data_IF_045446117348
#
_entry.id   IF_045446117348
#
_cell.length_a   1.000
_cell.length_b   1.000
_cell.length_c   1.000
_cell.angle_alpha   90.00
_cell.angle_beta   90.00
_cell.angle_gamma   90.00
#
_symmetry.space_group_name_H-M   'P 1'
#
loop_
_entity.id
_entity.type
_entity.pdbx_description
1 polymer ?
#
# COMPACT_ATOMS: atom_id res chain seq x y z
N UNK A 1 42.29 -1.24 -65.18
CA UNK A 1 42.07 -1.93 -64.40
C UNK A 1 41.78 -1.96 -63.14
N UNK A 2 40.42 -1.55 -62.50
CA UNK A 2 39.65 -0.77 -61.47
C UNK A 2 39.79 -1.99 -60.24
N UNK A 3 40.76 -1.87 -59.18
CA UNK A 3 40.52 -2.79 -58.16
C UNK A 3 38.69 -2.50 -57.27
N UNK A 4 38.14 -3.22 -57.38
CA UNK A 4 36.82 -3.24 -56.10
C UNK A 4 37.52 -3.86 -54.71
N UNK A 5 36.97 -2.72 -54.12
CA UNK A 5 37.63 -3.51 -52.22
C UNK A 5 35.92 -3.44 -51.77
N UNK A 6 36.14 -4.88 -51.05
CA UNK A 6 34.38 -5.19 -51.00
C UNK A 6 34.21 -4.54 -49.16
N UNK A 7 33.54 -3.51 -49.24
CA UNK A 7 33.45 -3.03 -48.26
C UNK A 7 32.07 -4.49 -47.02
N UNK A 8 33.13 -4.73 -45.83
CA UNK A 8 32.47 -5.44 -45.04
C UNK A 8 31.54 -4.33 -44.28
N UNK A 9 30.38 -5.38 -44.26
CA UNK A 9 29.51 -4.36 -43.62
C UNK A 9 29.00 -5.16 -41.96
N UNK A 10 30.03 -4.54 -41.21
CA UNK A 10 29.16 -5.06 -39.72
C UNK A 10 28.01 -5.10 -39.30
N UNK A 11 27.26 -5.72 -39.20
CA UNK A 11 26.02 -5.79 -38.53
C UNK A 11 25.94 -5.98 -37.24
N UNK A 12 26.24 -4.59 -36.56
CA UNK A 12 25.75 -4.84 -35.08
C UNK A 12 24.49 -5.62 -34.48
N UNK A 13 24.66 -6.72 -34.13
CA UNK A 13 23.60 -7.46 -33.64
C UNK A 13 23.65 -6.66 -32.45
N UNK A 14 22.34 -5.66 -32.57
CA UNK A 14 21.43 -5.38 -31.12
C UNK A 14 20.79 -6.43 -30.42
N UNK A 15 21.24 -6.79 -29.36
CA UNK A 15 20.48 -8.02 -28.69
C UNK A 15 19.90 -7.14 -27.11
N UNK A 16 18.33 -7.47 -27.11
CA UNK A 16 17.98 -6.74 -26.15
C UNK A 16 18.44 -7.20 -24.78
N UNK A 17 19.29 -6.18 -23.88
CA UNK A 17 19.83 -6.51 -22.48
C UNK A 17 18.46 -6.69 -22.10
N UNK A 18 18.77 -7.91 -21.56
CA UNK A 18 17.98 -8.97 -20.60
C UNK A 18 17.65 -7.83 -19.30
N UNK A 19 16.54 -6.78 -18.81
CA UNK A 19 16.68 -6.08 -17.72
C UNK A 19 16.24 -7.18 -16.78
N UNK A 20 18.17 -7.45 -16.25
CA UNK A 20 17.74 -8.53 -14.81
C UNK A 20 17.01 -7.81 -13.85
N UNK A 21 16.50 -8.63 -13.25
CA UNK A 21 15.57 -8.18 -11.95
C UNK A 21 16.52 -7.78 -10.97
N UNK A 22 15.76 -6.59 -10.39
CA UNK A 22 17.30 -5.76 -9.70
C UNK A 22 17.53 -6.92 -8.89
N UNK A 23 18.76 -6.86 -7.60
CA UNK A 23 19.06 -7.89 -6.44
C UNK A 23 17.78 -7.70 -5.21
N UNK A 24 17.91 -8.47 -5.01
CA UNK A 24 16.98 -9.35 -3.88
C UNK A 24 17.43 -8.64 -2.77
N UNK A 25 16.53 -8.23 -2.35
CA UNK A 25 16.32 -7.48 -1.16
C UNK A 25 14.90 -8.42 0.03
N UNK A 26 15.26 -8.33 1.38
CA UNK A 26 14.45 -9.02 2.18
C UNK A 26 14.68 -8.21 3.47
N UNK A 27 13.46 -8.05 4.41
CA UNK A 27 13.17 -7.86 6.23
C UNK A 27 12.90 -8.54 6.91
N UNK A 28 12.41 -9.02 8.12
CA UNK A 28 11.24 -9.92 8.80
C UNK A 28 12.08 -8.99 10.09
N UNK A 29 10.63 -8.58 10.81
CA UNK A 29 10.92 -8.14 11.76
C UNK A 29 9.39 -7.75 12.94
N UNK A 30 9.39 -8.23 13.91
CA UNK A 30 8.51 -8.09 14.85
C UNK A 30 7.97 -6.00 14.91
N UNK A 31 6.64 -6.00 14.96
CA UNK A 31 6.25 -4.60 14.81
C UNK A 31 6.51 -3.85 16.48
N UNK A 32 6.41 -4.68 17.15
CA UNK A 32 5.94 -4.58 18.70
C UNK A 32 7.52 -4.42 19.49
N UNK A 33 8.39 -5.00 18.79
CA UNK A 33 9.76 -5.06 20.06
C UNK A 33 10.26 -5.02 19.05
N UNK A 34 10.15 -4.31 17.20
CA UNK A 34 11.25 -4.16 16.28
C UNK A 34 12.22 -5.08 16.68
N UNK A 35 12.86 -6.49 17.14
CA UNK A 35 13.45 -7.52 16.90
C UNK A 35 13.50 -7.70 15.52
N UNK A 36 14.73 -7.71 14.52
CA UNK A 36 15.05 -8.55 13.57
C UNK A 36 15.05 -9.63 13.36
N UNK A 37 14.26 -10.86 12.57
CA UNK A 37 14.49 -11.99 12.85
C UNK A 37 15.00 -12.44 11.23
N UNK A 38 15.26 -11.54 10.16
CA UNK A 38 15.76 -12.01 8.99
C UNK A 38 16.49 -10.21 8.36
N UNK A 39 16.88 -10.68 7.70
CA UNK A 39 17.58 -8.92 6.79
C UNK A 39 18.78 -9.39 5.81
N UNK A 40 18.63 -9.20 4.72
CA UNK A 40 18.87 -9.36 3.74
C UNK A 40 19.16 -8.18 2.57
N UNK A 41 20.52 -7.13 2.68
CA UNK A 41 20.52 -6.20 1.33
C UNK A 41 19.55 -4.97 2.00
N UNK A 42 18.77 -4.69 3.30
CA UNK A 42 16.82 -4.64 3.41
C UNK A 42 17.25 -2.72 3.60
N UNK A 43 18.70 -2.19 3.57
CA UNK A 43 19.38 -0.73 3.15
C UNK A 43 19.12 -0.57 1.59
N UNK A 44 19.20 -0.99 0.81
CA UNK A 44 19.65 -1.36 -0.41
C UNK A 44 18.39 -0.34 -1.10
N UNK A 45 18.61 0.57 -2.11
CA UNK A 45 17.29 1.34 -3.07
C UNK A 45 17.16 0.62 -3.58
N UNK A 46 15.43 0.05 -3.79
CA UNK A 46 14.70 -0.93 -4.27
C UNK A 46 13.47 0.47 -5.56
N UNK A 47 13.45 -0.10 -5.99
CA UNK A 47 12.15 0.31 -6.86
C UNK A 47 10.24 -0.43 -6.17
N UNK A 48 9.57 0.49 -5.22
CA UNK A 48 8.55 0.17 -4.78
C UNK A 48 7.68 -0.56 -5.74
N UNK A 49 7.70 -0.01 -7.12
CA UNK A 49 6.42 -0.59 -7.83
C UNK A 49 4.41 -0.25 -7.30
N UNK A 50 4.12 -1.11 -7.25
CA UNK A 50 2.53 -0.93 -6.46
C UNK A 50 2.54 -0.95 -4.89
N UNK A 51 4.07 -1.47 -4.35
CA UNK A 51 4.00 -0.85 -2.98
C UNK A 51 3.93 0.40 -2.36
N UNK A 52 3.90 1.33 -3.53
CA UNK A 52 4.06 2.77 -3.54
C UNK A 52 2.64 2.90 -2.98
N UNK A 53 1.40 2.36 -3.28
CA UNK A 53 -0.11 2.55 -3.03
C UNK A 53 -0.26 2.86 -1.50
N UNK A 54 0.77 1.56 -0.72
CA UNK A 54 0.72 1.95 0.92
C UNK A 54 0.83 3.35 1.07
N UNK A 55 1.72 4.07 0.57
CA UNK A 55 1.61 5.42 1.09
C UNK A 55 0.08 6.23 0.61
N UNK A 56 -0.07 5.84 -0.20
CA UNK A 56 -1.27 6.68 -1.03
C UNK A 56 -2.18 6.56 -0.01
N UNK A 57 -2.72 4.83 0.50
CA UNK A 57 -3.73 4.23 1.52
C UNK A 57 -3.21 5.08 3.18
N UNK A 58 -1.57 5.07 3.03
CA UNK A 58 -1.70 6.07 4.65
C UNK A 58 -2.29 7.68 4.40
N UNK A 59 -1.92 8.00 3.29
CA UNK A 59 -2.56 9.83 3.42
C UNK A 59 -3.99 9.57 3.40
N UNK A 60 -4.56 9.12 2.55
CA UNK A 60 -6.26 8.76 2.92
C UNK A 60 -6.40 8.26 4.01
N UNK A 61 -5.89 7.49 4.97
CA UNK A 61 -6.61 6.73 6.04
C UNK A 61 -6.63 8.15 7.08
N UNK A 62 -5.06 8.81 6.85
CA UNK A 62 -3.94 9.74 7.84
C UNK A 62 -5.86 10.80 7.90
N UNK A 63 -6.20 11.35 6.47
CA UNK A 63 -6.76 12.34 6.03
C UNK A 63 -8.77 12.05 6.76
N UNK A 64 -9.30 10.34 6.84
CA UNK A 64 -10.08 10.00 7.22
C UNK A 64 -10.13 9.95 8.31
N UNK A 65 -9.19 9.40 9.21
CA UNK A 65 -8.92 9.69 10.63
C UNK A 65 -8.90 11.05 11.42
N UNK A 66 -8.50 12.08 10.77
CA UNK A 66 -8.84 13.52 11.13
C UNK A 66 -9.94 14.34 10.52
N UNK A 67 -10.46 13.58 10.16
CA UNK A 67 -12.14 14.21 9.54
C UNK A 67 -12.43 15.08 8.32
N UNK A 68 -10.81 14.87 7.53
CA UNK A 68 -10.79 15.62 6.69
C UNK A 68 -11.21 14.93 4.91
N UNK A 69 -11.49 13.80 5.64
CA UNK A 69 -12.03 13.13 4.06
C UNK A 69 -13.16 12.27 5.07
N UNK A 70 -13.92 11.69 4.15
CA UNK A 70 -15.30 10.84 4.80
C UNK A 70 -15.07 9.54 3.76
N UNK A 71 -15.60 8.24 4.06
CA UNK A 71 -15.82 7.27 2.96
C UNK A 71 -16.32 7.15 1.11
N UNK A 72 -17.30 8.11 1.86
CA UNK A 72 -18.36 8.65 0.64
C UNK A 72 -18.31 9.83 -0.18
N UNK A 73 -17.01 10.88 0.45
CA UNK A 73 -15.92 11.46 -0.31
C UNK A 73 -15.88 11.07 -1.69
N UNK A 74 -16.64 11.94 -2.75
CA UNK A 74 -16.18 11.55 -4.40
C UNK A 74 -14.86 12.40 -4.93
N UNK A 75 -14.29 11.63 -5.67
CA UNK A 75 -13.21 12.20 -6.30
C UNK A 75 -13.51 12.02 -8.24
N UNK A 76 -13.68 12.57 -8.82
CA UNK A 76 -13.88 12.77 -10.14
C UNK A 76 -12.34 12.34 -10.86
N UNK A 77 -12.56 11.11 -11.63
CA UNK A 77 -11.29 11.13 -12.71
C UNK A 77 -10.97 11.71 -13.81
N UNK A 78 -9.98 12.20 -14.01
CA UNK A 78 -9.46 13.32 -15.29
C UNK A 78 -8.71 11.90 -16.56
N UNK A 79 -9.00 13.07 -17.58
CA UNK A 79 -8.51 12.75 -18.53
C UNK A 79 -6.71 11.67 -17.99
N UNK A 80 -6.50 12.24 -17.37
CA UNK A 80 -4.71 12.31 -16.44
C UNK A 80 -4.98 10.47 -16.01
N UNK A 81 -5.87 10.64 -14.95
CA UNK A 81 -5.90 9.30 -14.52
C UNK A 81 -6.24 8.26 -15.42
N UNK A 82 -7.59 8.71 -16.18
CA UNK A 82 -7.75 7.33 -16.73
C UNK A 82 -7.11 6.46 -17.96
N UNK A 83 -6.32 7.58 -18.13
CA UNK A 83 -5.01 7.25 -19.19
C UNK A 83 -3.70 6.33 -18.33
N UNK A 84 -3.71 6.04 -17.01
CA UNK A 84 -2.78 5.56 -16.55
C UNK A 84 -3.10 3.93 -17.31
N UNK A 85 -1.56 3.25 -17.36
CA UNK A 85 -1.08 2.12 -17.53
C UNK A 85 -2.30 1.40 -16.77
N UNK A 86 -2.61 -0.13 -16.93
CA UNK A 86 -2.98 -1.24 -15.85
C UNK A 86 -1.93 -1.48 -15.19
N UNK A 87 -2.32 -2.06 -13.68
CA UNK A 87 -3.77 -2.30 -13.70
C UNK A 87 -4.91 -1.14 -13.21
N UNK A 88 -5.90 -1.38 -13.15
CA UNK A 88 -7.03 -0.35 -13.86
C UNK A 88 -8.61 -0.30 -13.15
N UNK A 89 -9.60 0.31 -12.55
CA UNK A 89 -10.50 -0.27 -11.90
C UNK A 89 -11.51 0.27 -13.65
N UNK A 90 -10.87 0.51 -14.62
CA UNK A 90 -11.56 1.51 -15.87
C UNK A 90 -12.37 2.12 -15.98
N UNK A 91 -12.24 3.25 -15.08
CA UNK A 91 -12.53 4.57 -14.52
C UNK A 91 -12.69 5.35 -16.16
N UNK A 92 -13.15 6.28 -16.63
CA UNK A 92 -14.05 6.94 -17.64
C UNK A 92 -13.78 8.58 -17.36
N UNK A 93 -13.29 9.03 -18.26
CA UNK A 93 -13.27 10.53 -17.67
C UNK A 93 -14.49 11.11 -17.16
N UNK A 94 -14.32 12.04 -15.86
CA UNK A 94 -15.56 12.42 -15.55
C UNK A 94 -16.25 11.69 -14.78
N UNK A 95 -16.06 10.26 -14.34
CA UNK A 95 -16.90 8.81 -13.55
C UNK A 95 -16.53 9.89 -11.90
N UNK A 96 -16.90 9.27 -11.37
CA UNK A 96 -16.59 9.90 -9.86
C UNK A 96 -16.23 8.31 -8.96
N UNK A 97 -15.60 8.81 -8.27
CA UNK A 97 -15.10 7.26 -7.42
C UNK A 97 -14.94 7.75 -6.19
N UNK A 98 -15.96 6.81 -5.08
CA UNK A 98 -16.01 7.36 -4.04
C UNK A 98 -14.82 7.01 -2.83
N UNK A 99 -14.43 7.87 -1.67
CA UNK A 99 -13.10 7.23 -1.31
C UNK A 99 -12.69 5.87 -1.03
N UNK A 100 -14.09 5.02 -0.60
CA UNK A 100 -14.06 3.76 -0.07
C UNK A 100 -13.60 3.04 -1.30
N UNK A 101 -14.56 3.13 -2.29
CA UNK A 101 -14.18 2.30 -3.93
C UNK A 101 -12.45 2.75 -4.31
N UNK A 102 -12.22 4.01 -3.69
CA UNK A 102 -10.61 3.95 -4.15
C UNK A 102 -9.57 3.00 -3.36
N UNK A 103 -9.97 3.15 -1.94
CA UNK A 103 -9.02 2.32 -1.02
C UNK A 103 -9.37 0.84 -1.96
N UNK A 104 -10.57 0.02 -1.33
CA UNK A 104 -10.49 -1.10 -2.16
C UNK A 104 -9.74 -0.71 -3.58
N UNK A 105 -10.04 -0.21 -4.71
CA UNK A 105 -9.52 -0.30 -5.89
C UNK A 105 -8.07 -0.56 -5.69
N UNK A 106 -7.42 0.05 -4.65
CA UNK A 106 -5.99 0.32 -4.87
C UNK A 106 -5.51 -1.11 -4.23
N UNK A 107 -6.02 -2.05 -3.05
CA UNK A 107 -6.24 -3.07 -1.75
C UNK A 107 -5.87 -4.00 -3.15
N UNK A 108 -7.46 -4.09 -3.57
CA UNK A 108 -7.37 -5.79 -4.12
C UNK A 108 -6.98 -5.69 -6.43
N UNK A 109 -7.46 -4.87 -6.34
CA UNK A 109 -7.05 -4.28 -8.13
C UNK A 109 -5.80 -4.18 -8.49
N UNK A 110 -5.17 -2.96 -7.02
CA UNK A 110 -3.56 -2.10 -7.50
C UNK A 110 -4.22 -1.19 -8.40
N UNK A 111 -5.27 -0.51 -8.54
CA UNK A 111 -5.74 0.35 -9.89
C UNK A 111 -5.04 1.53 -9.83
N UNK A 112 -3.94 1.82 -11.39
CA UNK A 112 -3.32 2.98 -11.03
C UNK A 112 -4.42 4.36 -11.00
N UNK A 113 -5.25 3.95 -12.11
CA UNK A 113 -6.32 4.88 -12.35
C UNK A 113 -7.09 5.78 -10.88
N UNK A 114 -7.53 4.95 -10.05
CA UNK A 114 -7.58 4.81 -8.86
C UNK A 114 -7.14 6.07 -7.63
N UNK A 115 -5.91 5.37 -7.97
CA UNK A 115 -5.19 5.80 -7.31
C UNK A 115 -3.85 7.43 -7.33
N UNK A 116 -4.33 7.04 -8.87
CA UNK A 116 -3.90 8.92 -9.59
C UNK A 116 -5.43 9.78 -9.29
N UNK A 117 -6.51 9.23 -9.37
CA UNK A 117 -7.77 10.12 -9.13
C UNK A 117 -7.83 10.41 -7.78
N UNK A 118 -7.42 9.34 -6.90
CA UNK A 118 -7.43 9.93 -5.39
C UNK A 118 -6.33 11.13 -5.19
N UNK A 119 -5.10 11.13 -5.80
CA UNK A 119 -4.17 12.08 -5.60
C UNK A 119 -4.54 13.20 -6.10
N UNK A 120 -5.12 13.13 -7.44
CA UNK A 120 -5.36 14.72 -7.85
C UNK A 120 -6.81 15.29 -7.20
N UNK A 121 -7.80 14.31 -6.21
CA UNK A 121 -8.40 14.94 -5.51
C UNK A 121 -8.16 15.50 -4.19
N UNK A 122 -7.06 15.06 -3.95
CA UNK A 122 -6.36 15.13 -2.23
C UNK A 122 -5.24 16.48 -2.15
N UNK A 123 -4.80 16.85 -3.32
CA UNK A 123 -3.76 17.43 -3.13
C UNK A 123 -3.80 18.40 -4.96
N UNK A 124 -4.63 18.44 -5.52
CA UNK A 124 -4.87 19.22 -6.91
C UNK A 124 -4.17 18.72 -8.09
N UNK A 125 -3.18 17.82 -7.90
CA UNK A 125 -2.12 16.67 -9.22
C UNK A 125 -1.12 16.04 -8.40
N UNK A 126 -1.33 14.85 -8.92
CA UNK A 126 -0.47 13.82 -8.43
C UNK A 126 1.02 14.02 -8.27
N UNK A 127 1.71 15.07 -9.01
CA UNK A 127 2.68 16.05 -8.72
C UNK A 127 2.92 16.25 -7.11
N UNK A 128 2.18 17.35 -6.93
CA UNK A 128 1.80 17.79 -5.02
C UNK A 128 1.42 16.03 -4.47
N UNK A 129 0.87 15.85 -5.06
CA UNK A 129 0.35 14.26 -3.65
C UNK A 129 1.97 14.07 -3.85
N UNK A 130 2.91 13.39 -5.04
CA UNK A 130 3.86 12.50 -4.28
C UNK A 130 4.71 13.36 -3.59
N UNK A 131 4.99 14.98 -3.67
CA UNK A 131 6.02 15.50 -2.63
C UNK A 131 5.02 15.49 -1.38
N UNK A 132 4.11 15.59 -1.18
CA UNK A 132 3.27 14.95 0.27
C UNK A 132 3.80 14.17 0.63
N UNK A 133 3.48 12.87 -0.19
CA UNK A 133 4.01 11.48 0.40
C UNK A 133 5.33 11.25 0.50
N UNK A 134 6.28 12.18 -0.18
CA UNK A 134 7.69 11.98 0.04
C UNK A 134 8.19 12.84 1.36
N UNK A 135 7.24 13.84 2.14
CA UNK A 135 7.17 14.49 3.16
C UNK A 135 6.68 13.77 4.43
N UNK A 136 6.08 12.97 3.96
CA UNK A 136 5.02 12.29 4.55
C UNK A 136 5.78 10.68 5.62
N UNK A 137 6.87 10.59 4.22
CA UNK A 137 7.98 9.25 4.19
C UNK A 137 8.95 9.92 5.19
N UNK A 138 9.51 11.03 5.25
CA UNK A 138 10.14 11.81 5.82
C UNK A 138 10.20 11.43 7.16
N UNK A 139 9.00 12.23 7.84
CA UNK A 139 7.94 12.44 9.26
C UNK A 139 7.92 10.71 9.75
N UNK A 140 7.96 9.94 8.92
CA UNK A 140 8.01 8.17 9.22
C UNK A 140 9.06 7.36 9.52
N UNK A 141 10.05 8.62 9.24
CA UNK A 141 11.83 7.62 9.21
C UNK A 141 12.09 7.44 8.04
N UNK A 142 11.49 7.30 7.21
CA UNK A 142 11.74 6.78 5.64
C UNK A 142 12.72 7.67 4.89
N UNK A 143 13.53 7.11 5.34
CA UNK A 143 14.91 8.61 5.31
C UNK A 143 15.60 8.12 4.13
N UNK A 144 15.29 7.20 2.97
CA UNK A 144 16.25 6.70 1.56
C UNK A 144 14.32 6.87 0.49
N UNK A 145 13.37 6.75 1.01
CA UNK A 145 12.12 6.93 0.28
C UNK A 145 11.78 8.14 -0.23
N UNK A 146 11.87 7.87 -1.72
CA UNK A 146 11.17 9.29 -2.83
C UNK A 146 9.80 8.20 -3.57
N UNK A 147 9.03 9.24 -3.13
CA UNK A 147 8.17 8.77 -4.54
C UNK A 147 8.05 9.99 -5.07
N UNK A 148 7.30 10.00 -6.62
CA UNK A 148 7.29 10.57 -7.53
C UNK A 148 6.04 10.89 -8.41
N UNK A 149 5.33 9.17 -8.00
CA UNK A 149 3.74 9.28 -8.44
C UNK A 149 2.90 8.39 -7.35
N UNK A 150 1.67 8.57 -7.30
CA UNK A 150 0.80 7.76 -6.41
C UNK A 150 0.38 6.36 -6.47
N UNK A 151 0.69 5.84 -7.74
CA UNK A 151 0.49 4.24 -8.09
C UNK A 151 1.90 3.35 -7.94
N UNK A 152 2.90 3.92 -8.00
CA UNK A 152 4.08 2.77 -8.44
C UNK A 152 4.63 2.92 -9.88
N UNK A 153 3.72 3.17 -10.43
CA UNK A 153 4.10 3.17 -12.10
C UNK A 153 6.04 3.93 -12.22
N UNK A 154 6.71 3.14 -13.22
CA UNK A 154 8.01 3.16 -13.07
C UNK A 154 8.24 4.80 -13.28
N UNK A 155 9.40 4.77 -12.62
CA UNK A 155 9.99 6.54 -12.71
C UNK A 155 11.92 5.90 -11.97
N UNK A 156 12.52 6.63 -12.66
CA UNK A 156 13.96 5.76 -11.67
C UNK A 156 14.17 6.73 -11.21
N UNK A 157 13.51 8.01 -10.64
CA UNK A 157 13.85 8.63 -9.40
C UNK A 157 13.19 7.77 -8.20
N UNK A 158 12.01 7.58 -8.21
CA UNK A 158 10.80 6.63 -7.23
C UNK A 158 11.69 5.29 -6.48
N UNK A 159 12.12 5.58 -5.79
CA UNK A 159 13.33 4.38 -4.40
C UNK A 159 12.48 4.34 -3.12
N UNK A 160 12.95 3.10 -2.79
CA UNK A 160 12.55 2.95 -1.43
C UNK A 160 13.64 1.93 -0.57
N UNK A 161 13.77 1.29 0.51
CA UNK A 161 14.17 0.25 1.11
C UNK A 161 13.10 -0.52 2.09
N UNK A 162 13.60 -1.83 1.90
CA UNK A 162 12.95 -2.69 2.27
C UNK A 162 12.88 -2.34 4.18
N UNK A 163 13.40 -2.07 4.84
CA UNK A 163 13.69 -0.97 5.95
C UNK A 163 12.55 -0.07 6.11
N UNK A 164 12.32 1.04 4.70
CA UNK A 164 11.67 2.16 4.76
C UNK A 164 9.75 1.23 4.78
N UNK A 165 10.06 0.37 4.02
CA UNK A 165 8.71 -0.33 3.62
C UNK A 165 7.75 -0.81 5.00
N UNK A 166 8.84 -1.32 6.32
CA UNK A 166 8.92 -2.14 6.89
C UNK A 166 8.21 -0.97 7.92
N UNK A 167 9.11 -0.05 8.24
CA UNK A 167 8.49 1.11 8.67
C UNK A 167 7.04 1.56 8.45
N UNK A 168 6.83 2.03 7.15
CA UNK A 168 5.16 1.80 6.42
C UNK A 168 4.35 1.26 6.68
N UNK A 169 4.49 -0.04 6.38
CA UNK A 169 3.65 -1.37 7.00
C UNK A 169 3.33 -1.10 9.02
N UNK A 170 4.69 -0.89 9.60
CA UNK A 170 3.98 -0.82 10.91
C UNK A 170 3.29 0.46 11.49
N UNK A 171 3.80 1.94 10.43
CA UNK A 171 2.64 3.01 10.84
C UNK A 171 1.15 2.44 10.47
N UNK A 172 1.23 2.06 9.37
CA UNK A 172 -0.32 1.40 8.65
C UNK A 172 -0.63 0.78 10.05
N UNK A 173 -0.19 -0.29 10.43
CA UNK A 173 -1.08 -1.12 11.61
C UNK A 173 -1.57 -0.35 13.04
N UNK A 174 -0.21 0.24 12.98
CA UNK A 174 -0.29 0.76 14.69
C UNK A 174 -0.93 2.55 14.88
N UNK A 175 -0.92 3.13 13.32
CA UNK A 175 -1.90 3.93 13.20
C UNK A 175 -3.29 4.47 13.37
N UNK A 176 -3.85 3.49 12.16
CA UNK A 176 -5.07 3.00 11.59
C UNK A 176 -5.57 1.71 11.67
N UNK A 177 -5.81 1.17 13.03
CA UNK A 177 -6.02 0.04 13.13
C UNK A 177 -7.38 -0.68 12.37
N UNK A 178 -8.42 0.59 12.40
CA UNK A 178 -9.40 1.02 11.99
C UNK A 178 -9.87 0.31 10.33
N UNK A 179 -8.94 1.51 9.88
CA UNK A 179 -8.53 1.17 8.18
C UNK A 179 -7.61 -0.20 7.87
N UNK A 180 -6.84 -0.87 9.04
CA UNK A 180 -5.77 -1.68 8.48
C UNK A 180 -6.68 -3.14 7.99
N UNK A 181 -8.03 -3.28 8.32
CA UNK A 181 -8.75 -4.45 7.97
C UNK A 181 -8.71 -4.21 6.43
N UNK A 182 -9.10 -3.08 5.76
CA UNK A 182 -9.27 -3.19 4.43
C UNK A 182 -8.09 -4.02 3.71
N UNK A 183 -6.85 -4.32 4.39
CA UNK A 183 -5.88 -5.01 3.07
C UNK A 183 -6.32 -6.45 3.37
N UNK A 184 -7.12 -6.78 4.10
CA UNK A 184 -7.54 -8.30 3.78
C UNK A 184 -8.60 -8.51 3.29
N UNK A 185 -9.25 -7.37 2.50
CA UNK A 185 -10.43 -7.37 1.56
C UNK A 185 -10.13 -8.60 0.56
N UNK A 186 -10.66 -9.95 0.37
CA UNK A 186 -10.58 -10.54 -0.80
C UNK A 186 -10.68 -10.28 -1.97
N UNK A 187 -11.90 -10.12 -2.36
CA UNK A 187 -12.39 -9.46 -3.67
C UNK A 187 -13.31 -8.31 -3.25
N UNK A 188 -13.26 -7.13 -4.52
CA UNK A 188 -13.79 -5.91 -4.22
C UNK A 188 -14.97 -6.24 -5.59
N UNK A 189 -16.09 -5.75 -5.61
CA UNK A 189 -16.70 -5.20 -6.85
C UNK A 189 -17.10 -4.31 -7.14
N UNK A 190 -17.22 -3.79 -8.55
CA UNK A 190 -17.04 -2.30 -8.95
C UNK A 190 -17.22 -2.85 -10.21
N UNK A 191 -18.84 -1.67 -10.34
CA UNK A 191 -19.76 -2.32 -11.47
C UNK A 191 -19.48 -3.40 -12.42
N UNK A 192 -20.04 -4.47 -11.70
CA UNK A 192 -20.27 -5.67 -11.90
C UNK A 192 -19.47 -6.78 -12.14
N UNK A 193 -18.06 -6.32 -12.03
CA UNK A 193 -16.67 -6.84 -12.00
C UNK A 193 -16.02 -7.33 -10.82
N UNK A 194 -15.86 -8.57 -10.60
CA UNK A 194 -15.11 -8.57 -9.60
C UNK A 194 -13.35 -9.21 -9.60
N UNK A 195 -12.80 -7.89 -8.66
CA UNK A 195 -11.30 -8.04 -8.29
C UNK A 195 -10.76 -8.39 -7.49
N UNK A 196 -10.07 -9.93 -7.66
CA UNK A 196 -9.21 -10.43 -6.47
C UNK A 196 -8.46 -9.60 -6.04
N UNK A 197 -7.92 -9.72 -4.63
CA UNK A 197 -6.56 -9.43 -4.34
C UNK A 197 -5.40 -10.22 -4.67
N UNK A 198 -4.88 -9.41 -5.03
CA UNK A 198 -3.38 -10.03 -5.71
C UNK A 198 -2.45 -10.68 -4.54
N UNK A 199 -2.40 -10.26 -3.52
CA UNK A 199 -1.53 -11.09 -1.93
C UNK A 199 -2.37 -12.71 -2.28
N UNK A 200 -1.92 -13.45 -2.62
CA UNK A 200 -2.82 -15.13 -2.60
C UNK A 200 -2.17 -15.87 -1.13
N UNK A 201 -0.91 -15.05 -0.29
CA UNK A 201 -1.01 -15.77 0.77
C UNK A 201 -1.51 -15.54 2.10
N UNK A 202 -2.84 -14.54 1.92
CA UNK A 202 -3.96 -14.60 2.76
C UNK A 202 -4.91 -15.28 2.65
N UNK A 203 -5.11 -16.62 1.57
CA UNK A 203 -6.04 -17.57 1.40
C UNK A 203 -5.07 -18.54 1.93
N UNK A 204 -4.12 -18.92 1.65
CA UNK A 204 -3.00 -20.15 2.26
C UNK A 204 -1.96 -20.38 3.03
N UNK A 205 -1.78 -18.65 4.33
CA UNK A 205 -0.64 -18.06 5.43
C UNK A 205 -1.91 -18.47 6.57
N UNK A 206 -1.76 -19.41 7.38
CA UNK A 206 -2.36 -18.99 8.60
C UNK A 206 -1.96 -17.55 9.50
N UNK A 207 -3.27 -16.19 9.65
CA UNK A 207 -2.47 -15.64 10.41
C UNK A 207 -2.34 -13.98 9.59
N UNK A 208 -2.44 -14.38 8.27
CA UNK A 208 -1.93 -13.32 6.96
C UNK A 208 -3.01 -12.46 7.03
N UNK A 209 -3.03 -11.05 6.83
CA UNK A 209 -3.98 -10.15 6.58
C UNK A 209 -3.20 -9.30 6.13
N UNK A 210 -2.43 -8.60 4.88
CA UNK A 210 -1.96 -7.98 4.26
C UNK A 210 -0.83 -7.86 3.74
N UNK A 211 -0.15 -7.18 2.95
CA UNK A 211 -0.29 -5.61 2.74
C UNK A 211 -0.48 -5.49 1.49
N UNK A 212 0.70 -5.69 0.85
CA UNK A 212 1.04 -5.26 -0.12
C UNK A 212 1.68 -6.14 -1.54
N UNK A 213 1.31 -6.49 -2.76
CA UNK A 213 1.91 -6.70 -3.61
C UNK A 213 2.23 -5.81 -4.89
N UNK A 214 3.78 -6.12 -5.86
CA UNK A 214 4.27 -4.63 -6.64
C UNK A 214 5.15 -5.68 -7.41
N UNK A 215 5.17 -5.16 -8.66
CA UNK A 215 5.95 -5.77 -9.76
C UNK A 215 5.65 -4.38 -11.19
N UNK A 216 7.61 -4.70 -11.42
CA UNK A 216 7.98 -3.82 -12.60
C UNK A 216 9.03 -4.50 -13.28
N UNK A 217 9.25 -4.59 -14.12
CA UNK A 217 10.27 -5.28 -14.60
C UNK A 217 12.01 -5.04 -14.27
N UNK A 218 11.79 -3.39 -13.66
CA UNK A 218 13.28 -3.14 -13.10
C UNK A 218 13.08 -3.59 -11.62
N UNK A 219 11.98 -4.04 -10.73
CA UNK A 219 12.23 -4.55 -9.57
C UNK A 219 12.12 -5.88 -9.29
N UNK A 220 11.37 -6.22 -10.31
CA UNK A 220 10.54 -7.81 -9.90
C UNK A 220 9.40 -8.07 -9.30
N UNK A 221 9.27 -9.15 -8.17
CA UNK A 221 8.35 -9.49 -7.49
C UNK A 221 8.18 -8.49 -6.25
N UNK A 222 7.50 -7.87 -5.89
CA UNK A 222 7.62 -7.61 -4.51
C UNK A 222 6.79 -7.95 -3.62
N UNK A 223 6.68 -7.71 -2.08
CA UNK A 223 5.62 -7.65 -1.20
C UNK A 223 5.98 -7.14 0.19
N UNK A 224 5.01 -6.72 0.46
CA UNK A 224 5.25 -6.50 1.84
C UNK A 224 4.33 -6.92 2.13
N UNK A 225 4.33 -7.96 3.01
CA UNK A 225 3.05 -9.08 3.87
C UNK A 225 3.25 -8.52 5.36
N UNK A 226 1.78 -9.13 5.97
CA UNK A 226 1.56 -8.71 7.80
C UNK A 226 1.06 -10.10 7.93
N UNK A 227 1.38 -10.91 9.02
CA UNK A 227 0.87 -11.96 9.33
C UNK A 227 0.93 -11.61 11.06
N UNK A 228 -0.03 -12.61 11.78
CA UNK A 228 -0.32 -12.55 13.33
C UNK A 228 -0.39 -14.10 13.97
N UNK A 229 0.44 -14.66 14.72
CA UNK A 229 0.62 -15.75 15.58
C UNK A 229 0.89 -15.79 16.86
N UNK A 230 0.33 -15.92 18.02
CA UNK A 230 0.53 -16.44 19.60
C UNK A 230 0.73 -14.93 19.96
N UNK A 231 -0.02 -13.67 19.29
CA UNK A 231 0.31 -12.70 20.11
C UNK A 231 1.09 -11.84 19.61
N UNK A 232 2.40 -12.37 18.36
CA UNK A 232 3.39 -11.90 17.76
C UNK A 232 2.45 -11.20 16.48
N UNK A 233 2.99 -9.98 15.78
CA UNK A 233 2.50 -9.16 14.56
C UNK A 233 4.12 -9.49 13.76
N UNK A 234 4.49 -10.45 13.03
CA UNK A 234 5.71 -9.60 11.72
C UNK A 234 5.38 -9.06 10.92
N UNK A 235 5.98 -8.10 9.93
CA UNK A 235 5.91 -7.72 8.94
C UNK A 235 7.17 -8.14 8.36
N UNK A 236 7.03 -8.85 7.18
CA UNK A 236 7.93 -9.12 6.29
C UNK A 236 7.52 -8.62 4.37
N UNK A 237 9.21 -7.85 4.42
CA UNK A 237 9.15 -6.96 2.89
C UNK A 237 10.41 -7.91 2.20
N UNK A 238 9.77 -8.34 0.67
CA UNK A 238 10.51 -8.66 -0.37
C UNK A 238 10.76 -8.29 -1.30
N UNK A 239 11.99 -7.84 -1.88
CA UNK A 239 12.04 -7.37 -3.41
C UNK A 239 12.55 -8.11 -4.14
N UNK A 240 12.30 -8.39 -5.65
CA UNK A 240 13.31 -8.66 -6.16
C UNK A 240 12.85 -10.12 -6.83
N UNK A 241 12.08 -10.53 -6.54
CA UNK A 241 11.82 -11.82 -6.31
C UNK A 241 11.45 -12.08 -7.90
N UNK A 242 11.70 -13.60 -8.52
CA UNK A 242 11.92 -13.46 -9.89
C UNK A 242 10.47 -14.34 -10.76
N UNK A 243 9.08 -14.67 -9.70
CA UNK A 243 8.20 -14.75 -9.68
C UNK A 243 7.39 -14.69 -8.75
N UNK A 244 5.76 -14.11 -8.82
CA UNK A 244 5.13 -14.29 -7.77
C UNK A 244 4.89 -15.63 -6.62
N UNK A 245 5.16 -16.67 -7.53
CA UNK A 245 5.52 -18.02 -6.87
C UNK A 245 6.36 -18.11 -6.11
N UNK A 246 7.84 -17.33 -6.78
CA UNK A 246 8.86 -17.98 -5.81
C UNK A 246 8.95 -16.73 -4.78
N UNK A 247 8.53 -15.59 -4.37
CA UNK A 247 8.27 -14.49 -3.76
C UNK A 247 7.23 -14.86 -3.07
N UNK A 248 6.42 -15.43 -3.10
CA UNK A 248 5.26 -15.97 -2.20
C UNK A 248 6.02 -17.16 -1.07
N UNK A 249 6.58 -18.02 -2.30
CA UNK A 249 7.17 -18.75 -1.18
C UNK A 249 8.22 -18.90 0.02
N UNK A 250 9.31 -17.89 -0.70
CA UNK A 250 10.44 -16.92 0.25
C UNK A 250 9.81 -16.29 1.15
N UNK A 251 8.46 -15.94 1.13
CA UNK A 251 7.67 -14.93 2.09
C UNK A 251 7.17 -15.85 2.97
N UNK A 252 6.42 -16.86 2.86
CA UNK A 252 6.23 -17.75 3.17
C UNK A 252 7.20 -18.27 4.79
N UNK A 253 8.61 -18.60 4.01
CA UNK A 253 9.57 -20.01 4.61
C UNK A 253 10.60 -18.41 5.69
N UNK A 254 10.38 -17.21 5.32
CA UNK A 254 11.00 -16.27 6.04
C UNK A 254 10.00 -15.68 7.47
N UNK A 255 8.64 -15.85 7.11
CA UNK A 255 7.46 -15.60 8.02
C UNK A 255 7.53 -16.87 9.29
N UNK A 256 7.84 -17.95 8.79
CA UNK A 256 7.62 -19.27 9.35
C UNK A 256 8.95 -19.59 10.41
N UNK A 257 9.79 -19.20 9.94
CA UNK A 257 11.28 -18.90 10.27
C UNK A 257 11.39 -17.85 11.74
N UNK A 258 10.36 -16.83 11.48
CA UNK A 258 10.65 -15.68 12.23
C UNK A 258 9.78 -16.08 13.18
N UNK A 259 8.13 -16.63 13.10
CA UNK A 259 8.06 -16.97 14.30
C UNK A 259 8.26 -18.11 15.42
N UNK A 260 9.00 -19.04 14.73
CA UNK A 260 9.87 -20.13 14.78
C UNK A 260 10.58 -19.67 16.26
N UNK A 261 11.54 -18.58 15.67
CA UNK A 261 12.56 -17.72 16.55
C UNK A 261 11.92 -17.22 17.79
N UNK A 262 11.16 -16.81 17.35
CA UNK A 262 9.85 -16.05 18.80
C UNK A 262 9.66 -17.23 19.28
N UNK A 263 9.25 -18.49 19.07
CA UNK A 263 8.78 -19.55 19.94
C UNK A 263 9.88 -20.41 20.57
N UNK A 264 11.29 -19.76 20.04
CA UNK A 264 12.31 -20.31 21.03
C UNK A 264 13.14 -21.71 19.85
N UNK A 265 12.49 -22.18 19.06
CA UNK A 265 12.92 -22.93 18.05
C UNK A 265 14.30 -22.12 17.47
N UNK A 266 15.36 -23.28 17.10
CA UNK A 266 16.51 -22.71 16.45
C UNK A 266 16.13 -22.47 14.72
N UNK A 267 16.33 -20.92 14.26
CA UNK A 267 16.20 -20.86 12.57
C UNK A 267 16.74 -22.04 12.00
N UNK A 268 15.86 -22.19 10.94
CA UNK A 268 16.12 -23.39 9.60
C UNK A 268 16.94 -21.76 8.90
N UNK A 269 18.23 -21.86 8.69
CA UNK A 269 19.33 -21.23 8.00
C UNK A 269 18.93 -21.78 6.81
N UNK A 270 17.47 -21.35 5.54
CA UNK A 270 17.50 -21.55 4.50
C UNK A 270 18.22 -19.96 3.70
N UNK A 271 19.53 -20.88 2.64
CA UNK A 271 20.08 -19.86 2.34
C UNK A 271 18.90 -20.06 0.98
N UNK A 272 18.25 -19.14 0.19
CA UNK A 272 17.44 -18.81 -0.57
C UNK A 272 18.27 -18.40 -1.75
N UNK A 273 18.72 -19.00 -2.94
CA UNK A 273 19.77 -19.18 -3.63
C UNK A 273 18.78 -18.04 -4.62
N UNK A 274 18.67 -16.83 -4.83
CA UNK A 274 18.03 -16.31 -5.47
C UNK A 274 19.08 -15.68 -5.98
N UNK A 275 20.31 -15.57 -6.23
CA UNK A 275 21.15 -15.16 -6.91
C UNK A 275 21.78 -15.87 -8.43
N UNK A 276 21.23 -16.97 -8.81
CA UNK A 276 21.79 -17.91 -9.45
C UNK A 276 20.75 -17.38 -10.91
N UNK A 277 21.31 -16.49 -11.86
CA UNK A 277 20.35 -15.98 -13.05
C UNK A 277 19.98 -17.33 -13.73
N UNK A 278 18.49 -17.19 -13.92
CA UNK A 278 17.46 -17.84 -14.89
C UNK A 278 18.74 -18.25 -15.90
N UNK A 279 18.82 -19.99 -16.03
CA UNK A 279 19.41 -19.97 -17.99
C UNK A 279 18.18 -19.16 -18.26
N UNK A 280 18.74 -18.74 -19.46
CA UNK A 280 17.56 -18.37 -20.63
C UNK A 280 16.34 -19.75 -21.26
N UNK A 281 15.47 -19.03 -20.97
CA UNK A 281 14.11 -19.90 -21.75
C UNK A 281 14.37 -19.89 -22.92
N UNK A 282 14.84 -20.55 -23.18
CA UNK A 282 14.44 -20.91 -24.98
C UNK A 282 13.10 -20.78 -25.48
N UNK A 283 12.69 -19.49 -25.93
CA UNK A 283 11.56 -19.20 -26.43
C UNK A 283 11.24 -19.78 -27.93
N UNK A 284 10.26 -20.70 -27.64
CA UNK A 284 10.10 -21.35 -28.40
C UNK A 284 8.92 -20.48 -29.22
N UNK A 285 9.19 -20.06 -30.30
CA UNK A 285 7.98 -19.47 -31.28
C UNK A 285 7.21 -20.40 -31.59
N UNK A 286 6.22 -20.09 -31.19
CA UNK A 286 5.00 -20.12 -31.00
C UNK A 286 3.88 -19.34 -32.55
N UNK A 287 4.06 -19.79 -33.64
CA UNK A 287 3.65 -19.30 -34.93
C UNK A 287 1.79 -19.38 -34.47
N UNK A 288 1.85 -18.10 -34.35
CA UNK A 288 0.07 -17.36 -34.21
C UNK A 288 -0.09 -17.39 -35.77
N UNK A 289 -1.33 -18.89 -35.84
CA UNK A 289 -1.97 -18.27 -37.30
C UNK A 289 -2.82 -17.30 -37.35
N UNK A 290 -3.48 -17.03 -38.46
CA UNK A 290 -4.56 -15.85 -38.63
C UNK A 290 -5.82 -16.22 -37.87
N UNK A 291 -6.53 -15.56 -37.18
CA UNK A 291 -7.79 -15.54 -37.08
C UNK A 291 -8.59 -14.47 -37.94
N UNK A 292 -9.94 -14.99 -38.59
CA UNK A 292 -10.49 -14.97 -39.73
C UNK A 292 -11.77 -13.67 -38.60
N UNK A 293 -12.13 -12.30 -39.29
CA UNK A 293 -12.54 -11.42 -39.04
C UNK A 293 -14.07 -11.72 -39.68
N UNK A 294 -15.05 -11.98 -38.66
CA UNK A 294 -16.58 -12.15 -38.88
C UNK A 294 -16.37 -10.46 -38.62
N UNK A 295 -17.68 -9.88 -39.44
CA UNK A 295 -18.44 -8.56 -39.49
C UNK A 295 -19.79 -9.00 -38.76
N UNK A 296 -19.97 -8.41 -37.97
CA UNK A 296 -21.12 -7.95 -36.85
C UNK A 296 -21.88 -7.11 -37.25
N UNK A 297 -23.15 -6.71 -37.75
CA UNK A 297 -23.97 -5.70 -38.19
C UNK A 297 -24.28 -5.35 -36.99
N UNK A 298 -24.85 -3.66 -36.67
CA UNK A 298 -25.05 -2.73 -35.74
C UNK A 298 -26.51 -3.48 -35.59
N UNK A 299 -26.84 -3.40 -34.55
CA UNK A 299 -27.95 -3.51 -33.66
C UNK A 299 -28.20 -1.57 -32.68
N UNK A 300 -28.57 -1.18 -32.92
CA UNK A 300 -29.33 -0.24 -31.84
C UNK A 300 -30.07 -0.85 -31.13
N UNK A 301 -30.00 -0.12 -29.95
CA UNK A 301 -30.99 -0.50 -28.72
C UNK A 301 -31.39 1.35 -27.95
N UNK A 302 -32.85 1.03 -28.61
CA UNK A 302 -33.55 2.49 -27.27
C UNK A 302 -32.81 3.17 -26.36
N UNK A 303 -33.12 4.54 -26.32
CA UNK A 303 -32.88 4.95 -25.37
C UNK A 303 -33.75 4.63 -23.82
N UNK A 304 -33.46 3.77 -22.33
CA UNK A 304 -34.08 4.36 -21.72
C UNK A 304 -33.77 5.46 -20.91
N UNK A 305 -34.77 6.55 -20.35
CA UNK A 305 -34.68 7.41 -19.57
C UNK A 305 -33.82 7.08 -18.02
N UNK A 306 -32.90 7.51 -17.62
CA UNK A 306 -32.78 7.39 -15.87
C UNK A 306 -32.86 9.04 -15.44
N UNK A 307 -33.93 8.80 -14.46
CA UNK A 307 -33.89 10.30 -13.53
C UNK A 307 -32.83 10.58 -12.85
N UNK A 308 -32.74 12.16 -12.88
CA UNK A 308 -31.44 12.82 -12.58
C UNK A 308 -31.92 12.98 -11.11
N UNK A 309 -30.77 12.41 -9.88
CA UNK A 309 -30.14 12.53 -8.96
C UNK A 309 -29.46 14.00 -8.77
N UNK A 310 -30.17 14.69 -7.74
CA UNK A 310 -29.39 15.93 -7.77
C UNK A 310 -27.82 15.70 -7.66
N UNK A 311 -27.36 16.89 -8.56
CA UNK A 311 -25.60 16.99 -8.19
C UNK A 311 -25.01 17.54 -6.54
N UNK A 312 -24.49 17.19 -5.94
CA UNK A 312 -23.27 17.61 -4.96
C UNK A 312 -22.88 18.39 -5.61
N UNK A 313 -22.22 19.95 -5.28
CA UNK A 313 -21.10 20.62 -6.02
C UNK A 313 -19.86 20.08 -5.89
N UNK A 314 -18.85 19.76 -6.50
CA UNK A 314 -17.66 19.02 -6.16
C UNK A 314 -16.64 19.71 -5.38
N UNK A 315 -16.11 18.81 -4.63
CA UNK A 315 -15.65 19.50 -3.34
C UNK A 315 -13.77 19.98 -3.89
N UNK A 316 -13.82 21.01 -3.52
CA UNK A 316 -12.76 21.55 -3.55
C UNK A 316 -11.17 21.18 -3.27
N UNK A 317 -10.08 21.15 -3.41
CA UNK A 317 -8.61 20.05 -3.03
C UNK A 317 -8.50 20.68 -2.10
N UNK A 318 -7.88 19.69 -1.30
CA UNK A 318 -7.65 19.38 0.20
C UNK A 318 -6.32 19.68 0.11
N UNK A 319 -6.23 21.46 0.74
CA UNK A 319 -4.73 21.57 1.01
C UNK A 319 -3.97 20.44 2.32
N UNK A 320 -2.90 20.02 2.04
CA UNK A 320 -2.21 19.46 2.66
C UNK A 320 -1.22 20.16 3.82
N UNK A 321 -1.70 21.14 4.76
CA UNK A 321 -1.60 21.75 5.85
C UNK A 321 0.15 21.57 5.72
N UNK A 322 1.14 22.40 5.65
CA UNK A 322 2.47 22.32 5.72
C UNK A 322 2.25 22.71 7.50
N UNK A 323 3.02 21.34 8.40
CA UNK A 323 3.20 21.00 9.55
C UNK A 323 4.48 21.90 9.96
N UNK A 324 4.69 22.87 9.39
CA UNK A 324 6.31 23.67 10.08
C UNK A 324 5.65 25.03 10.63
N UNK A 325 5.44 25.55 11.34
CA UNK A 325 5.77 27.33 12.03
C UNK A 325 6.03 27.06 13.37
N UNK A 326 6.33 26.49 14.14
CA UNK A 326 6.62 26.79 15.22
C UNK A 326 7.35 27.72 15.46
N UNK A 327 7.65 29.11 15.08
CA UNK A 327 8.18 30.24 15.71
C UNK A 327 7.57 30.56 17.00
N UNK A 328 9.22 30.78 17.69
CA UNK A 328 8.85 32.04 19.38
C UNK A 328 8.05 33.16 18.57
N UNK A 329 7.24 33.30 19.55
CA UNK A 329 6.50 35.12 19.67
C UNK A 329 6.79 35.11 21.61
N UNK A 330 7.77 36.17 21.66
CA UNK A 330 7.71 36.91 22.79
C UNK A 330 6.63 37.01 23.69
N UNK A 331 6.47 36.90 25.12
CA UNK A 331 5.78 37.36 26.00
C UNK A 331 4.84 39.17 25.89
N UNK A 332 4.12 39.18 25.72
CA UNK A 332 3.75 41.14 26.27
C UNK A 332 2.83 40.79 27.60
N UNK A 333 2.51 41.37 28.52
CA UNK A 333 2.25 41.19 29.61
C UNK A 333 0.89 42.17 29.64
N UNK A 334 -0.80 41.46 30.12
CA UNK A 334 -1.60 42.38 30.44
C UNK A 334 -2.21 41.85 31.35
N UNK A 335 -2.02 42.26 32.89
CA UNK A 335 -3.31 42.32 33.54
C UNK A 335 -4.73 41.76 33.35
N UNK A 336 -4.92 41.26 34.98
CA UNK A 336 -6.09 41.01 35.03
C UNK A 336 -6.89 42.48 36.26
N UNK A 337 -8.01 41.60 35.97
CA UNK A 337 -9.18 42.83 37.25
C UNK A 337 -9.78 41.38 38.15
N UNK A 338 -10.30 41.47 39.05
CA UNK A 338 -9.77 41.14 40.40
C UNK A 338 -11.56 40.24 40.90
N UNK A 339 -11.42 39.28 41.72
CA UNK A 339 -12.61 38.81 42.25
C UNK A 339 -13.46 39.28 42.90
N UNK A 340 -14.73 38.20 42.62
CA UNK A 340 -15.70 38.41 44.02
C UNK A 340 -15.89 36.99 44.40
N UNK A 341 -16.00 36.82 45.63
CA UNK A 341 -16.27 36.27 46.32
C UNK A 341 -17.68 35.80 46.91
N UNK A 342 -18.21 34.61 46.71
CA UNK A 342 -19.59 34.18 47.79
C UNK A 342 -19.23 32.76 48.27
N UNK A 343 -19.80 33.03 49.68
CA UNK A 343 -19.33 31.67 51.08
C UNK A 343 -19.98 30.46 50.55
N UNK A 344 -20.12 29.19 51.18
CA UNK A 344 -20.43 28.29 52.02
C UNK A 344 -21.63 27.86 51.28
N UNK A 345 -21.44 26.33 51.59
CA UNK A 345 -21.92 25.60 52.86
C UNK A 345 -21.77 24.06 52.81
N UNK A 346 -21.31 23.66 53.71
CA UNK A 346 -20.77 22.26 54.04
C UNK A 346 -22.50 21.79 54.28
N UNK A 347 -22.11 20.37 53.55
CA UNK A 347 -23.20 19.38 54.89
C UNK A 347 -22.43 17.93 54.39
N UNK A 348 -22.54 17.72 55.61
CA UNK A 348 -21.36 16.04 55.76
C UNK A 348 -22.55 14.87 56.08
N UNK A 349 -22.28 13.65 55.54
CA UNK A 349 -23.25 12.77 56.10
C UNK A 349 -22.60 11.27 55.03
N UNK A 350 -21.83 10.68 56.22
CA UNK A 350 -22.17 9.48 56.83
C UNK A 350 -21.55 8.27 55.94
N UNK A 351 -20.61 7.84 56.27
CA UNK A 351 -20.49 5.99 56.05
C UNK A 351 -21.25 5.07 56.85
N UNK A 352 -21.78 4.33 56.00
CA UNK A 352 -22.03 2.83 56.90
C UNK A 352 -21.63 1.92 55.77
N UNK A 353 -21.65 0.52 56.74
CA UNK A 353 -20.81 -0.20 56.01
C UNK A 353 -21.12 -1.36 55.31
N UNK A 354 -20.32 -2.44 54.95
CA UNK A 354 -20.62 -3.82 54.08
C UNK A 354 -21.24 -4.80 55.26
N UNK A 355 -22.16 -5.90 54.80
CA UNK A 355 -22.34 -7.04 55.26
C UNK A 355 -21.35 -8.33 54.71
N UNK A 356 -21.19 -9.08 55.18
CA UNK A 356 -20.02 -10.24 55.57
C UNK A 356 -20.67 -11.55 54.71
N UNK A 357 -20.03 -12.47 54.10
CA UNK A 357 -20.04 -13.93 53.96
C UNK A 357 -20.75 -14.75 54.70
N UNK A 358 -21.53 -15.84 53.98
CA UNK A 358 -21.62 -17.20 54.49
C UNK A 358 -21.55 -18.06 52.84
N UNK A 359 -20.56 -19.05 53.74
CA UNK A 359 -20.40 -20.31 53.05
C UNK A 359 -20.97 -21.34 53.20
N UNK A 360 -21.78 -22.55 52.45
CA UNK A 360 -22.15 -23.75 52.73
C UNK A 360 -21.92 -24.25 51.29
N UNK A 361 -21.64 -25.32 50.73
CA UNK A 361 -21.49 -26.67 50.87
C UNK A 361 -22.79 -27.46 50.47
N UNK A 362 -22.17 -28.52 49.49
CA UNK A 362 -22.72 -29.55 49.01
C UNK A 362 -23.22 -29.76 47.28
N UNK A 363 -22.25 -30.81 46.93
CA UNK A 363 -22.13 -32.22 46.52
C UNK A 363 -23.19 -32.75 45.76
N UNK A 364 -22.87 -33.49 44.87
CA UNK A 364 -23.38 -34.74 44.29
C UNK A 364 -24.78 -34.15 43.21
N UNK A 365 -23.91 -34.67 41.85
CA UNK A 365 -24.29 -35.39 41.19
C UNK A 365 -23.90 -35.32 40.07
#
# INVERSE_FOLDING_TARGET
MRRLIPGLFWAALFLPAAALAGPYAALVADIDTEQVLYEHNADELRHPASLTKMMTLYLVFEALSQGRLFSDTLFRASRFAVLRPPSRLGLKVGDTLSVEEGILGLVTRSANDAASTIAEGMAGSETAFAAAMTDKARQLGMSRTVYRNASGLPDPNQVTTAWDMFRLGKALNKRFPQYYTYFSTPVFYYQGHGFQNHNHLMETYAGMDGIKTGFINASGFNLVASAQRNGHRLIGVVFGGPSARRRDALMRELLDDGFAQLEGADPRLHVVEFDRPAAPALMVAETAAPVPHHAHAAHHPQAHHAAAHPAHPPAQPLRLADASATTHRTASKAEAPAAKKTHASASKAKAEPAPACHKSKCAHH
#
